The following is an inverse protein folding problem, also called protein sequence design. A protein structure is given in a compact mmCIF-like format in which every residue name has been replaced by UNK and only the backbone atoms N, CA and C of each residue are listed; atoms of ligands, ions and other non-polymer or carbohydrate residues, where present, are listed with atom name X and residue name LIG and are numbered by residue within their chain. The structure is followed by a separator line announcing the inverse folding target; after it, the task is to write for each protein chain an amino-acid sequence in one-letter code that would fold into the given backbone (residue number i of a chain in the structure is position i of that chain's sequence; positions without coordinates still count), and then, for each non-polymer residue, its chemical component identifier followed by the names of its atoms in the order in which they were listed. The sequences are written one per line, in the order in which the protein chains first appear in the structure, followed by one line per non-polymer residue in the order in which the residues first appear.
data_IF_275870747740
#
_entry.id   IF_275870747740
#
_cell.length_a   1.000
_cell.length_b   1.000
_cell.length_c   1.000
_cell.angle_alpha   90.00
_cell.angle_beta   90.00
_cell.angle_gamma   90.00
#
_symmetry.space_group_name_H-M   'P 1'
#
loop_
_entity.id
_entity.type
_entity.pdbx_description
1 polymer ?
#
# COMPACT_ATOMS: atom_id res chain seq x y z
N UNK A 1 34.38 -20.80 -0.19
CA UNK A 1 33.01 -19.66 -0.83
C UNK A 1 32.59 -19.69 -2.33
N UNK A 2 31.56 -20.61 -2.32
CA UNK A 2 30.94 -21.22 -3.26
C UNK A 2 30.61 -20.13 -4.66
N UNK A 3 30.49 -20.63 -5.64
CA UNK A 3 29.96 -19.34 -6.78
C UNK A 3 28.50 -18.97 -6.66
N UNK A 4 28.07 -19.97 -5.92
CA UNK A 4 26.12 -19.58 -5.41
C UNK A 4 26.40 -18.55 -4.50
N UNK A 5 27.22 -18.44 -3.78
CA UNK A 5 27.10 -17.68 -1.80
C UNK A 5 27.60 -16.07 -2.76
N UNK A 6 28.62 -16.23 -4.35
CA UNK A 6 28.92 -14.84 -4.68
C UNK A 6 27.32 -13.84 -5.16
N UNK A 7 26.86 -15.13 -5.88
CA UNK A 7 25.59 -14.48 -6.68
C UNK A 7 24.49 -14.61 -5.65
N UNK A 8 24.36 -14.96 -4.91
CA UNK A 8 23.03 -14.31 -4.00
C UNK A 8 24.01 -12.81 -3.38
N UNK A 9 25.38 -12.56 -2.69
CA UNK A 9 24.83 -11.54 -2.34
C UNK A 9 24.96 -10.36 -3.40
N UNK A 10 25.66 -10.56 -4.39
CA UNK A 10 25.28 -9.54 -5.37
C UNK A 10 23.63 -9.39 -5.41
N UNK A 11 23.21 -10.39 -5.87
CA UNK A 11 21.81 -9.56 -5.84
C UNK A 11 21.06 -9.24 -4.96
N UNK A 12 21.56 -9.78 -3.29
CA UNK A 12 20.97 -8.89 -2.42
C UNK A 12 21.03 -7.48 -2.74
N UNK A 13 22.62 -7.27 -2.79
CA UNK A 13 22.57 -5.82 -2.36
C UNK A 13 22.20 -5.09 -3.48
N UNK A 14 21.87 -5.08 -4.82
CA UNK A 14 21.31 -4.26 -6.05
C UNK A 14 19.74 -4.33 -5.91
N UNK A 15 19.62 -5.39 -4.41
CA UNK A 15 17.40 -4.89 -4.15
C UNK A 15 17.49 -3.98 -3.66
N UNK A 16 18.53 -3.82 -2.42
CA UNK A 16 18.41 -3.04 -1.27
C UNK A 16 18.28 -1.42 -2.06
N UNK A 17 19.54 -1.60 -2.88
CA UNK A 17 19.84 0.00 -3.79
C UNK A 17 18.43 0.29 -4.54
N UNK A 18 17.85 -0.55 -4.88
CA UNK A 18 16.48 -0.47 -5.87
C UNK A 18 15.12 0.30 -4.97
N UNK A 19 14.93 -0.47 -4.03
CA UNK A 19 14.04 -0.15 -3.00
C UNK A 19 14.56 1.42 -2.22
N UNK A 20 16.01 1.84 -1.39
CA UNK A 20 16.48 3.09 -1.77
C UNK A 20 16.05 3.97 -2.22
N UNK A 21 16.72 3.66 -3.54
CA UNK A 21 16.44 4.55 -4.90
C UNK A 21 15.14 5.38 -5.16
N UNK A 22 14.24 4.33 -4.98
CA UNK A 22 12.90 4.12 -4.83
C UNK A 22 12.23 5.62 -3.44
N UNK A 23 13.22 5.06 -2.23
CA UNK A 23 12.20 5.78 -1.44
C UNK A 23 13.57 7.17 -1.28
N UNK A 24 14.40 7.65 -2.01
CA UNK A 24 15.00 8.58 -1.94
C UNK A 24 14.38 9.63 -3.00
N UNK A 25 14.16 8.74 -4.17
CA UNK A 25 13.42 9.61 -4.87
C UNK A 25 11.69 10.79 -4.28
N UNK A 26 11.29 9.92 -4.12
CA UNK A 26 10.12 9.67 -3.26
C UNK A 26 10.04 10.86 -2.43
N UNK A 27 11.07 10.84 -1.39
CA UNK A 27 11.64 11.65 -0.29
C UNK A 27 11.53 12.84 -0.92
N UNK A 28 13.09 12.83 -2.22
CA UNK A 28 13.28 14.34 -3.10
C UNK A 28 12.19 15.16 -3.60
N UNK A 29 11.24 13.97 -4.20
CA UNK A 29 10.03 14.90 -4.44
C UNK A 29 9.36 15.31 -3.46
N UNK A 30 8.85 14.82 -3.10
CA UNK A 30 8.26 15.07 -1.74
C UNK A 30 8.67 16.77 -0.98
N UNK A 31 9.90 16.62 -0.89
CA UNK A 31 10.69 17.55 -0.11
C UNK A 31 10.56 18.59 -0.77
N UNK A 32 10.89 18.85 -2.81
CA UNK A 32 10.80 19.62 -3.32
C UNK A 32 9.77 20.18 -3.14
N UNK A 33 8.40 19.21 -3.47
CA UNK A 33 6.76 19.93 -3.50
C UNK A 33 6.63 20.85 -1.75
N UNK A 34 7.08 20.52 -0.90
CA UNK A 34 7.29 21.06 0.64
C UNK A 34 7.95 22.81 0.10
N UNK A 35 9.54 22.62 -0.42
CA UNK A 35 10.26 23.74 -0.40
C UNK A 35 9.27 24.32 -2.00
N UNK A 36 8.69 24.22 -2.17
CA UNK A 36 8.37 25.52 -3.35
C UNK A 36 6.73 25.98 -3.34
N UNK A 37 6.45 25.38 -1.51
CA UNK A 37 4.54 25.81 -1.56
C UNK A 37 4.82 26.69 -0.54
N UNK A 38 6.12 28.14 -0.02
CA UNK A 38 5.92 28.62 1.14
C UNK A 38 4.80 29.66 1.56
N UNK A 39 3.65 29.82 0.50
CA UNK A 39 2.84 30.52 0.52
C UNK A 39 1.47 29.51 1.07
N UNK A 40 1.73 28.13 1.31
CA UNK A 40 0.46 27.57 2.07
C UNK A 40 1.01 27.24 3.72
N UNK A 41 0.26 27.02 4.29
CA UNK A 41 0.37 27.07 5.82
C UNK A 41 1.14 25.58 6.16
N UNK A 42 1.92 25.87 7.10
CA UNK A 42 3.09 24.47 7.46
C UNK A 42 2.25 23.17 6.95
N UNK A 43 1.09 23.12 7.58
CA UNK A 43 0.18 21.42 7.45
C UNK A 43 0.29 21.38 6.30
N UNK A 44 -0.77 21.90 5.30
CA UNK A 44 -0.75 21.89 4.04
C UNK A 44 0.37 21.66 3.22
N UNK A 45 1.24 21.90 3.16
CA UNK A 45 2.79 22.06 3.12
C UNK A 45 3.58 20.53 2.83
N UNK A 46 3.13 20.28 5.00
CA UNK A 46 3.45 19.14 4.60
C UNK A 46 2.51 17.57 4.57
N UNK A 47 1.90 17.82 4.03
CA UNK A 47 0.56 17.03 3.03
C UNK A 47 0.64 17.04 2.33
N UNK A 48 1.46 18.04 1.01
CA UNK A 48 1.64 18.10 0.21
C UNK A 48 2.70 17.43 -0.51
N UNK A 49 3.94 17.48 0.20
CA UNK A 49 5.05 16.92 0.47
C UNK A 49 4.71 15.35 0.64
N UNK A 50 3.97 14.81 1.65
CA UNK A 50 3.36 13.09 1.46
C UNK A 50 3.02 13.14 0.65
N UNK A 51 2.33 13.94 0.00
CA UNK A 51 0.79 13.04 -0.92
C UNK A 51 1.93 12.80 -2.78
N UNK A 52 2.76 13.96 -2.73
CA UNK A 52 3.49 13.77 -3.76
C UNK A 52 4.91 12.59 -3.43
N UNK A 53 5.08 12.99 -2.54
CA UNK A 53 6.24 11.45 -2.08
C UNK A 53 5.42 9.98 -2.51
N UNK A 54 4.30 10.16 -1.67
CA UNK A 54 3.49 8.70 -1.84
C UNK A 54 2.76 8.03 -3.31
N UNK A 55 2.60 9.85 -4.24
CA UNK A 55 2.32 9.06 -5.33
C UNK A 55 3.77 8.78 -6.48
N UNK A 56 4.74 9.42 -6.04
CA UNK A 56 5.81 8.86 -6.57
C UNK A 56 6.39 7.80 -6.43
N UNK A 57 6.10 7.46 -5.12
CA UNK A 57 6.85 5.84 -4.85
C UNK A 57 5.35 5.12 -5.01
N UNK A 58 3.95 5.07 -5.16
CA UNK A 58 3.12 4.33 -5.69
C UNK A 58 3.64 4.31 -7.08
N UNK A 59 3.47 5.47 -8.28
CA UNK A 59 3.68 4.90 -9.16
C UNK A 59 4.56 4.65 -9.90
N UNK A 60 6.21 4.65 -8.95
CA UNK A 60 6.97 3.62 -9.53
C UNK A 60 7.22 2.00 -9.20
N UNK A 61 6.10 1.81 -8.15
CA UNK A 61 5.39 0.46 -7.81
C UNK A 61 4.69 0.15 -9.82
N UNK A 62 3.63 0.78 -9.74
CA UNK A 62 2.25 0.62 -10.63
C UNK A 62 3.50 0.30 -11.68
N UNK A 63 3.99 1.17 -12.37
CA UNK A 63 4.88 1.52 -13.38
C UNK A 63 6.13 0.06 -13.66
N UNK A 64 6.21 -0.43 -12.47
CA UNK A 64 6.87 -1.36 -12.93
C UNK A 64 6.27 -2.85 -12.89
N UNK A 65 5.17 -2.98 -12.48
CA UNK A 65 4.14 -3.74 -12.01
C UNK A 65 3.31 -3.78 -13.61
N UNK A 66 3.23 -2.91 -14.10
CA UNK A 66 2.56 -2.92 -15.40
C UNK A 66 3.88 -2.92 -17.01
N UNK A 67 4.82 -2.98 -16.68
CA UNK A 67 5.74 -3.33 -17.16
C UNK A 67 6.65 -5.30 -16.70
N UNK A 68 5.93 -5.92 -16.31
CA UNK A 68 6.03 -7.28 -15.57
C UNK A 68 5.44 -8.09 -16.37
N UNK A 69 5.51 -8.68 -17.35
CA UNK A 69 4.99 -10.30 -17.46
C UNK A 69 4.80 -11.39 -15.99
N UNK A 70 4.23 -12.57 -16.60
CA UNK A 70 3.78 -13.75 -15.67
C UNK A 70 5.51 -14.74 -15.03
N UNK A 71 6.54 -14.16 -16.35
CA UNK A 71 8.19 -14.55 -15.97
C UNK A 71 8.72 -13.59 -14.62
N UNK A 72 8.78 -12.68 -15.18
CA UNK A 72 9.23 -11.07 -14.26
C UNK A 72 8.64 -11.25 -13.00
N UNK A 73 7.33 -10.92 -13.08
CA UNK A 73 6.38 -11.34 -11.77
C UNK A 73 6.70 -12.93 -11.00
N UNK A 74 7.13 -13.78 -11.26
CA UNK A 74 7.89 -15.07 -10.72
C UNK A 74 9.45 -14.75 -9.95
N UNK A 75 10.16 -13.95 -11.01
CA UNK A 75 11.29 -14.07 -10.83
C UNK A 75 11.36 -12.52 -9.41
N UNK A 76 10.49 -11.59 -9.94
CA UNK A 76 10.82 -10.34 -8.99
C UNK A 76 10.21 -11.23 -7.23
N UNK A 77 8.53 -11.58 -7.59
CA UNK A 77 8.71 -12.35 -6.12
C UNK A 77 9.57 -12.80 -5.60
N UNK A 78 10.23 -14.19 -5.80
CA UNK A 78 10.63 -14.38 -5.10
C UNK A 78 11.92 -13.91 -4.41
N UNK A 79 12.00 -12.56 -4.50
CA UNK A 79 13.11 -11.51 -4.27
C UNK A 79 12.84 -10.58 -3.06
N UNK A 80 11.82 -10.75 -2.80
CA UNK A 80 10.68 -9.44 -1.49
C UNK A 80 11.33 -10.38 -0.49
N UNK A 81 12.09 -9.93 0.87
CA UNK A 81 12.07 -10.29 2.13
C UNK A 81 11.77 -9.91 3.09
N UNK A 82 10.19 -9.57 3.28
CA UNK A 82 9.65 -8.82 4.02
C UNK A 82 8.97 -10.21 4.74
N UNK A 83 9.16 -10.40 6.06
CA UNK A 83 7.93 -10.90 6.73
C UNK A 83 6.85 -10.79 6.72
N UNK A 84 5.49 -11.35 6.90
CA UNK A 84 4.20 -11.38 6.40
C UNK A 84 4.03 -10.25 8.21
N UNK A 85 4.25 -10.26 9.42
CA UNK A 85 4.05 -8.97 10.11
C UNK A 85 5.06 -8.13 9.89
N UNK A 86 6.11 -7.86 9.23
CA UNK A 86 6.61 -6.32 8.86
C UNK A 86 5.89 -5.97 8.06
N UNK A 87 5.04 -6.21 7.29
CA UNK A 87 4.49 -5.69 6.03
C UNK A 87 2.75 -5.22 6.46
N UNK A 88 2.51 -6.23 7.65
CA UNK A 88 1.32 -5.74 8.40
C UNK A 88 1.57 -4.65 9.61
N UNK A 89 2.56 -4.47 10.11
CA UNK A 89 2.99 -3.91 11.35
C UNK A 89 2.61 -2.30 10.23
N UNK A 90 3.76 -2.24 9.50
CA UNK A 90 3.76 -1.30 8.28
C UNK A 90 3.09 -0.76 7.96
N UNK A 91 1.34 -1.42 7.50
CA UNK A 91 0.29 -0.99 6.93
C UNK A 91 -0.15 -0.42 7.78
N UNK A 92 -0.65 -0.96 9.07
CA UNK A 92 -1.51 -0.52 9.84
C UNK A 92 -0.79 0.52 10.43
N UNK A 93 0.42 0.92 10.87
CA UNK A 93 0.89 2.12 11.66
C UNK A 93 1.05 3.35 10.40
N UNK A 94 1.23 3.44 9.00
CA UNK A 94 0.98 3.73 7.72
C UNK A 94 -0.67 4.54 7.46
N UNK A 95 -1.59 3.56 7.88
CA UNK A 95 -2.76 4.04 7.92
C UNK A 95 -3.45 4.62 9.50
N UNK A 96 -3.10 4.11 10.61
CA UNK A 96 -2.98 5.10 11.63
C UNK A 96 -2.84 6.00 11.60
N UNK A 97 -1.50 6.43 11.42
CA UNK A 97 -0.74 8.02 11.23
C UNK A 97 -1.52 8.68 10.25
N UNK A 98 -1.89 8.45 8.95
CA UNK A 98 -2.53 9.14 7.87
C UNK A 98 -4.09 9.56 8.27
N UNK A 99 -4.83 8.40 8.99
CA UNK A 99 -6.24 8.74 10.10
C UNK A 99 -5.73 10.26 11.60
N UNK A 100 -5.13 9.80 12.10
CA UNK A 100 -4.04 10.59 12.90
C UNK A 100 -4.16 12.32 12.27
N UNK A 101 -3.27 12.14 10.97
CA UNK A 101 -2.70 13.87 10.30
C UNK A 101 -4.44 14.27 10.09
N UNK A 102 -5.51 13.72 9.52
CA UNK A 102 -6.71 14.49 9.11
C UNK A 102 -7.56 14.45 10.39
N UNK A 103 -7.77 13.98 11.19
CA UNK A 103 -8.10 14.03 12.64
C UNK A 103 -7.40 15.40 13.35
N UNK A 104 -6.45 15.63 13.70
CA UNK A 104 -5.60 16.94 14.03
C UNK A 104 -5.94 17.98 13.12
N UNK A 105 -6.16 17.94 11.89
CA UNK A 105 -6.39 18.99 11.23
C UNK A 105 -7.96 19.51 10.85
N UNK A 106 -9.18 18.58 10.84
CA UNK A 106 -10.28 19.17 11.34
C UNK A 106 -10.43 20.06 12.32
N UNK A 107 -9.68 19.67 13.80
CA UNK A 107 -9.89 20.69 14.74
C UNK A 107 -9.48 21.69 14.27
N UNK A 108 -8.59 21.97 13.54
CA UNK A 108 -7.51 23.71 13.01
C UNK A 108 -8.40 24.44 12.57
N UNK A 109 -9.26 23.87 11.66
CA UNK A 109 -9.30 24.51 10.30
C UNK A 109 -10.08 25.87 10.49
N UNK A 110 -10.69 25.97 11.58
CA UNK A 110 -12.10 26.66 11.77
C UNK A 110 -11.24 28.25 11.72
N UNK A 111 -10.45 28.91 11.31
CA UNK A 111 -9.71 30.20 11.13
C UNK A 111 -9.35 30.04 9.63
N UNK A 112 -9.41 29.76 8.89
CA UNK A 112 -9.10 29.23 7.45
C UNK A 112 -10.07 29.64 6.31
N UNK A 113 -9.69 30.79 5.05
CA UNK A 113 -10.59 30.93 4.55
C UNK A 113 -11.20 29.85 3.64
N UNK A 114 -12.63 29.25 3.15
CA UNK A 114 -12.90 28.44 2.60
C UNK A 114 -12.20 27.77 1.23
N UNK A 115 -11.68 28.72 0.59
CA UNK A 115 -10.60 28.38 -0.07
C UNK A 115 -9.03 27.54 0.07
N UNK A 116 -8.78 27.76 1.28
CA UNK A 116 -7.60 27.38 1.76
C UNK A 116 -7.84 25.78 2.81
N UNK A 117 -9.38 26.02 3.16
CA UNK A 117 -10.37 24.29 3.89
C UNK A 117 -10.45 23.67 2.63
N UNK A 118 -11.02 24.26 1.70
CA UNK A 118 -11.22 23.08 0.58
C UNK A 118 -9.97 21.61 -0.17
N UNK A 119 -9.21 23.08 0.45
CA UNK A 119 -7.76 22.88 -0.54
C UNK A 119 -7.19 21.67 0.15
N UNK A 120 -7.06 22.23 1.76
CA UNK A 120 -6.94 21.33 3.14
C UNK A 120 -7.03 19.65 3.10
N UNK A 121 -8.87 19.64 2.68
CA UNK A 121 -9.34 19.09 3.05
C UNK A 121 -8.93 17.82 1.40
N UNK A 122 -8.59 17.99 0.66
CA UNK A 122 -8.57 17.56 -0.91
C UNK A 122 -7.46 16.86 -0.26
N UNK A 123 -6.10 17.56 -0.02
CA UNK A 123 -4.72 17.05 0.36
C UNK A 123 -5.17 15.66 1.04
N UNK A 124 -5.72 16.30 2.65
CA UNK A 124 -5.87 14.95 3.48
C UNK A 124 -6.80 13.86 3.03
N UNK A 125 -7.80 13.93 2.03
CA UNK A 125 -8.37 13.08 1.62
C UNK A 125 -7.52 11.90 0.29
N UNK A 126 -6.46 12.87 -0.34
CA UNK A 126 -6.00 12.00 -0.92
C UNK A 126 -4.49 11.72 0.11
N UNK A 127 -4.11 11.96 1.25
CA UNK A 127 -3.15 11.29 1.47
C UNK A 127 -3.86 9.84 1.97
N UNK A 128 -4.99 10.31 2.35
CA UNK A 128 -6.11 8.30 3.06
C UNK A 128 -5.96 8.02 2.08
N UNK A 129 -6.46 8.21 0.85
CA UNK A 129 -6.84 7.16 -0.20
C UNK A 129 -5.30 6.38 -0.97
N UNK A 130 -4.19 7.45 -0.74
CA UNK A 130 -3.03 6.96 -1.48
C UNK A 130 -1.94 6.07 -0.09
N UNK A 131 -2.77 6.02 0.92
CA UNK A 131 -2.18 5.27 2.05
C UNK A 131 -2.69 3.95 2.07
N UNK A 132 -4.08 4.01 1.77
CA UNK A 132 -5.03 3.00 1.52
C UNK A 132 -4.47 2.01 0.42
N UNK A 133 -4.31 2.95 -1.02
CA UNK A 133 -3.64 2.13 -1.69
C UNK A 133 -2.67 1.41 -1.71
N UNK A 134 -1.90 2.39 -0.97
CA UNK A 134 -0.44 1.43 -0.97
C UNK A 134 -0.79 0.26 -0.31
N UNK A 135 -1.31 -0.15 0.82
CA UNK A 135 -1.50 -1.13 1.25
C UNK A 135 -2.01 -1.80 1.02
N UNK A 136 -2.87 -2.19 0.36
CA UNK A 136 -3.03 -3.01 -0.77
C UNK A 136 -2.22 -3.37 -2.00
N UNK A 137 -1.44 -2.59 -2.31
CA UNK A 137 -0.65 -2.59 -3.62
C UNK A 137 0.41 -3.82 -2.52
N UNK A 138 1.31 -3.40 -1.47
CA UNK A 138 1.89 -4.18 -0.46
C UNK A 138 1.45 -5.79 -0.36
N UNK A 139 0.04 -5.68 0.01
CA UNK A 139 -0.45 -7.12 -0.16
C UNK A 139 -0.51 -7.55 -1.39
N UNK A 140 -1.03 -7.24 -2.45
CA UNK A 140 -0.66 -7.65 -4.07
C UNK A 140 0.50 -8.33 -4.00
N UNK A 141 1.47 -7.34 -3.42
CA UNK A 141 3.23 -8.07 -3.94
C UNK A 141 3.26 -9.62 -3.03
N UNK A 142 2.77 -9.00 -1.72
CA UNK A 142 3.41 -9.68 -0.55
C UNK A 142 2.66 -11.16 -1.10
N UNK A 143 0.90 -11.10 -1.54
CA UNK A 143 0.66 -12.61 -2.42
C UNK A 143 1.31 -13.34 -3.31
N UNK A 144 1.85 -12.53 -4.50
CA UNK A 144 2.54 -12.81 -5.02
C UNK A 144 3.59 -13.69 -5.20
N UNK A 145 4.78 -13.17 -4.10
CA UNK A 145 5.48 -13.31 -3.06
C UNK A 145 5.27 -14.94 -2.69
N UNK A 146 3.92 -14.93 -1.86
CA UNK A 146 3.59 -16.64 -0.82
C UNK A 146 3.19 -17.21 -2.37
N UNK A 147 2.83 -16.83 -3.26
CA UNK A 147 2.46 -17.81 -4.24
C UNK A 147 3.67 -18.51 -4.88
N UNK A 148 4.63 -17.58 -5.16
CA UNK A 148 6.25 -17.87 -6.37
C UNK A 148 7.07 -18.36 -4.98
N UNK A 149 6.61 -18.91 -3.86
CA UNK A 149 8.01 -18.99 -2.36
C UNK A 149 8.10 -20.91 -3.19
N UNK A 150 9.43 -20.85 -3.54
CA UNK A 150 9.65 -22.64 -3.70
C UNK A 150 9.39 -23.10 -2.71
N UNK A 151 9.51 -22.54 -1.19
CA UNK A 151 9.66 -23.13 0.28
C UNK A 151 7.84 -23.35 0.90
N UNK A 152 7.46 -24.44 0.42
CA UNK A 152 5.93 -24.24 1.23
C UNK A 152 5.88 -24.50 2.69
N UNK A 153 5.35 -23.86 3.25
CA UNK A 153 5.20 -24.00 4.90
C UNK A 153 4.87 -25.04 5.39
N UNK A 154 5.79 -25.79 6.45
CA UNK A 154 5.64 -26.97 7.07
C UNK A 154 4.14 -27.46 7.30
N UNK A 155 4.27 -28.79 6.59
CA UNK A 155 2.93 -28.94 6.46
C UNK A 155 2.09 -29.21 5.39
N UNK A 156 2.25 -28.23 4.24
CA UNK A 156 1.68 -27.90 3.35
C UNK A 156 2.37 -28.32 1.91
N UNK A 157 0.92 -29.12 1.03
CA UNK A 157 1.64 -29.66 -0.07
C UNK A 157 2.64 -28.94 -0.80
N UNK A 158 4.21 -29.45 -1.10
CA UNK A 158 5.02 -28.75 -2.47
C UNK A 158 3.99 -28.40 -3.83
N UNK A 159 3.86 -29.23 -4.09
CA UNK A 159 2.33 -29.69 -5.33
C UNK A 159 1.68 -28.56 -6.05
N UNK A 160 1.25 -27.75 -4.75
CA UNK A 160 -0.13 -27.05 -4.61
C UNK A 160 0.08 -25.48 -4.64
N UNK A 161 -0.05 -24.69 -5.39
CA UNK A 161 0.17 -23.44 -5.25
C UNK A 161 -0.93 -22.46 -4.13
N UNK A 162 -0.85 -21.99 -2.92
CA UNK A 162 -1.63 -21.96 -2.14
C UNK A 162 -2.66 -20.68 -2.54
N UNK A 163 -2.78 -20.20 -3.63
CA UNK A 163 -3.71 -19.89 -4.66
C UNK A 163 -3.91 -20.65 -5.40
N UNK A 164 -5.61 -20.50 -6.48
CA UNK A 164 -6.01 -21.04 -7.18
C UNK A 164 -6.38 -20.17 -8.64
N UNK A 165 -5.98 -19.67 -9.03
CA UNK A 165 -6.58 -19.03 -10.30
C UNK A 165 -7.63 -19.26 -11.53
N UNK A 166 -8.70 -19.23 -12.03
CA UNK A 166 -9.95 -19.71 -12.93
C UNK A 166 -8.97 -20.23 -14.27
N UNK A 167 -8.31 -19.72 -14.46
CA UNK A 167 -7.53 -19.81 -15.80
C UNK A 167 -6.26 -20.74 -16.18
N UNK A 168 -5.93 -21.34 -15.01
CA UNK A 168 -4.43 -21.80 -14.37
C UNK A 168 -3.18 -21.70 -15.49
N UNK A 169 -3.21 -20.10 -15.66
CA UNK A 169 -2.38 -19.44 -16.31
C UNK A 169 -1.01 -19.22 -14.78
N UNK A 170 -0.09 -18.83 -15.65
CA UNK A 170 0.99 -18.12 -14.61
C UNK A 170 0.51 -16.88 -14.44
N UNK A 171 -0.11 -16.72 -12.76
CA UNK A 171 -0.45 -15.19 -12.42
C UNK A 171 0.43 -14.03 -12.77
N UNK A 172 0.27 -12.85 -13.20
CA UNK A 172 1.13 -11.41 -13.23
C UNK A 172 0.63 -10.80 -11.94
N UNK A 173 1.32 -9.98 -11.53
CA UNK A 173 0.93 -8.53 -10.56
C UNK A 173 -0.04 -8.14 -10.74
N UNK A 174 -0.66 -8.19 -11.74
CA UNK A 174 -2.12 -7.60 -11.96
C UNK A 174 -3.78 -8.50 -11.33
N UNK A 175 -3.13 -9.99 -11.46
CA UNK A 175 -3.93 -11.22 -10.75
C UNK A 175 -3.58 -11.27 -9.55
N UNK A 176 -2.70 -10.60 -8.83
CA UNK A 176 -2.49 -10.56 -7.01
C UNK A 176 -2.77 -9.11 -6.95
N UNK A 177 -3.08 -8.05 -7.95
CA UNK A 177 -3.93 -7.02 -7.41
C UNK A 177 -5.10 -6.79 -7.66
N UNK A 178 -5.69 -7.71 -8.47
CA UNK A 178 -7.09 -8.12 -8.60
C UNK A 178 -7.67 -8.86 -7.28
N UNK A 179 -7.16 -10.09 -6.49
CA UNK A 179 -7.10 -10.64 -5.07
C UNK A 179 -6.95 -9.51 -4.08
N UNK A 180 -6.02 -8.82 -4.05
CA UNK A 180 -6.23 -7.70 -2.76
C UNK A 180 -6.88 -6.98 -2.73
N UNK A 181 -7.50 -6.31 -4.01
CA UNK A 181 -8.32 -4.90 -4.41
C UNK A 181 -9.49 -5.38 -3.83
N UNK A 182 -9.76 -6.56 -4.58
CA UNK A 182 -11.18 -6.98 -4.21
C UNK A 182 -11.58 -7.70 -2.65
N UNK A 183 -10.32 -8.29 -2.08
CA UNK A 183 -10.46 -8.26 -0.40
C UNK A 183 -10.71 -7.14 0.08
N UNK A 184 -9.66 -5.66 -0.72
CA UNK A 184 -10.10 -4.57 0.29
C UNK A 184 -11.02 -3.84 0.10
N UNK A 185 -12.26 -3.98 -1.12
CA UNK A 185 -13.50 -3.38 -1.05
C UNK A 185 -14.51 -4.31 -0.68
N UNK A 186 -14.44 -5.97 -1.20
CA UNK A 186 -14.95 -6.72 -1.39
C UNK A 186 -15.43 -7.55 0.17
N UNK A 187 -13.98 -7.63 0.61
CA UNK A 187 -14.03 -8.29 1.66
C UNK A 187 -13.83 -10.06 1.63
N UNK A 188 -14.35 -10.35 0.30
CA UNK A 188 -14.03 -11.50 -0.55
C UNK A 188 -13.96 -11.66 -2.30
N UNK A 189 -13.29 -12.79 -1.86
CA UNK A 189 -12.96 -13.59 -3.62
C UNK A 189 -13.72 -14.25 -4.02
N UNK A 190 -14.57 -14.54 -5.13
CA UNK A 190 -15.54 -15.54 -5.81
C UNK A 190 -14.75 -16.70 -6.71
N UNK A 191 -14.27 -16.06 -7.26
CA UNK A 191 -13.44 -16.66 -8.60
C UNK A 191 -11.71 -17.55 -7.98
N UNK A 192 -10.98 -16.70 -7.31
CA UNK A 192 -10.09 -17.31 -6.73
C UNK A 192 -10.23 -18.64 -5.36
N UNK A 193 -9.54 -18.99 -5.19
CA UNK A 193 -9.61 -20.43 -4.16
C UNK A 193 -8.27 -20.42 -3.04
N UNK A 194 -8.43 -20.40 -2.00
CA UNK A 194 -7.34 -20.37 -1.24
C UNK A 194 -7.37 -21.41 -0.49
N UNK A 195 -5.56 -22.03 -0.74
CA UNK A 195 -6.22 -23.12 -0.52
C UNK A 195 -4.78 -23.66 1.07
N UNK A 196 -4.07 -22.61 0.84
CA UNK A 196 -2.76 -22.64 2.18
C UNK A 196 -3.07 -22.10 3.49
N UNK A 197 -3.12 -22.71 4.50
CA UNK A 197 -3.38 -22.61 6.17
C UNK A 197 -2.54 -21.10 5.93
N UNK A 198 -1.39 -20.94 5.82
CA UNK A 198 -0.80 -19.96 5.84
C UNK A 198 -1.41 -18.33 5.53
N UNK A 199 -1.70 -18.62 4.29
CA UNK A 199 -1.97 -17.26 3.36
C UNK A 199 -3.78 -17.46 3.61
N UNK A 200 -4.32 -18.24 4.25
CA UNK A 200 -5.50 -17.68 4.97
C UNK A 200 -5.88 -16.94 5.89
N UNK A 201 -4.17 -17.22 6.91
CA UNK A 201 -4.16 -16.08 8.43
C UNK A 201 -3.81 -14.68 7.61
N UNK A 202 -3.28 -14.35 6.42
CA UNK A 202 -2.77 -13.60 5.68
C UNK A 202 -3.86 -12.97 5.52
N UNK A 203 -4.58 -13.72 4.36
CA UNK A 203 -5.98 -12.77 4.12
C UNK A 203 -7.17 -12.24 4.90
N UNK A 204 -6.70 -13.20 6.55
CA UNK A 204 -7.86 -12.78 7.52
C UNK A 204 -7.50 -11.57 8.00
N UNK A 205 -6.20 -11.56 8.28
CA UNK A 205 -5.50 -10.18 8.59
C UNK A 205 -6.06 -8.74 7.98
N UNK A 206 -5.43 -9.16 6.58
CA UNK A 206 -5.43 -8.07 5.68
C UNK A 206 -7.27 -7.70 5.04
N UNK A 207 -8.19 -8.62 5.19
CA UNK A 207 -9.95 -8.28 5.30
C UNK A 207 -10.06 -7.62 6.55
N UNK A 208 -9.77 -7.82 8.02
CA UNK A 208 -9.82 -6.88 8.97
C UNK A 208 -9.23 -5.80 9.12
N UNK A 209 -7.66 -5.91 8.57
CA UNK A 209 -7.46 -4.48 8.54
C UNK A 209 -8.42 -3.28 7.27
N UNK A 210 -8.82 -4.46 6.49
CA UNK A 210 -9.61 -3.19 5.23
C UNK A 210 -10.49 -2.86 6.29
N UNK A 211 -11.55 -3.78 6.73
CA UNK A 211 -13.02 -3.44 7.26
C UNK A 211 -12.74 -2.24 8.11
N UNK A 212 -11.15 -2.10 9.35
CA UNK A 212 -11.29 -1.10 10.41
C UNK A 212 -10.49 0.53 9.39
N UNK A 213 -10.41 0.37 8.61
CA UNK A 213 -9.67 1.34 7.37
C UNK A 213 -11.08 1.88 7.21
N UNK A 214 -11.57 1.03 6.08
CA UNK A 214 -12.68 1.48 5.52
C UNK A 214 -13.68 2.00 6.53
N UNK A 215 -13.92 1.81 7.51
CA UNK A 215 -14.99 2.06 8.79
C UNK A 215 -14.23 3.49 9.26
N UNK A 216 -13.25 3.66 9.66
CA UNK A 216 -12.60 4.86 9.91
C UNK A 216 -12.80 6.04 8.67
N UNK A 217 -12.65 5.59 7.27
CA UNK A 217 -12.92 6.93 6.60
C UNK A 217 -14.24 7.36 6.67
N UNK A 218 -14.71 5.98 6.52
CA UNK A 218 -16.52 6.53 6.54
C UNK A 218 -16.82 7.51 7.71
N UNK A 219 -16.23 6.88 8.85
CA UNK A 219 -16.36 8.02 9.92
C UNK A 219 -15.67 9.79 9.97
N UNK A 220 -14.91 10.02 9.14
CA UNK A 220 -13.99 11.01 8.25
C UNK A 220 -15.27 11.79 7.43
N UNK A 221 -15.64 10.53 6.35
CA UNK A 221 -16.48 11.80 6.03
C UNK A 221 -17.93 12.06 6.29
N UNK A 222 -18.32 11.06 7.31
CA UNK A 222 -19.64 11.63 7.99
C UNK A 222 -19.51 12.68 8.53
N UNK A 223 -18.28 13.14 9.45
CA UNK A 223 -17.73 14.14 9.77
C UNK A 223 -17.62 15.49 9.02
N UNK A 224 -17.31 15.30 8.04
CA UNK A 224 -17.11 15.92 7.07
C UNK A 224 -17.78 17.10 6.61
N UNK A 225 -19.51 15.63 6.47
CA UNK A 225 -20.30 16.38 5.79
C UNK A 225 -21.46 16.92 6.47
N UNK A 226 -20.81 16.39 8.34
CA UNK A 226 -21.68 17.13 9.11
C UNK A 226 -21.31 18.56 9.50
N UNK A 227 -19.93 18.94 9.06
CA UNK A 227 -19.54 20.14 9.31
C UNK A 227 -20.42 21.48 8.24
N UNK A 228 -20.72 20.61 6.98
CA UNK A 228 -21.05 21.59 5.82
C UNK A 228 -22.70 21.63 6.35
N UNK A 229 -23.36 20.36 6.51
CA UNK A 229 -25.03 20.23 7.01
C UNK A 229 -25.04 21.10 8.24
N UNK A 230 -24.59 21.35 9.01
CA UNK A 230 -24.05 22.42 10.78
C UNK A 230 -24.42 23.59 10.08
N UNK A 231 -24.86 24.65 10.18
CA UNK A 231 -24.88 25.74 10.20
C UNK A 231 -24.09 26.64 11.31
N UNK A 232 -23.38 27.25 10.92
CA UNK A 232 -22.41 27.60 12.39
C UNK A 232 -23.00 29.46 12.91
N UNK A 233 -24.01 28.82 13.93
CA UNK A 233 -24.44 29.66 14.35
C UNK A 233 -23.33 30.79 15.43
#
# INVERSE_FOLDING_TARGET
MSLEARFKHTTRSSRWMVMFARLMSAGLFGAVAFGLSPRLELESRILLGFDVAMLTYIGSLVWRMAAADAVSTRDESGKIEFSNWIVLLLAGFLSGLSLLAVGLMLHRSRSWSPLMTNFHLGLSLAAVFLTWGLVHIVFGIHYARMYYDPTPPAGEPADRPPLEFPDDLMPDFWDFMYFAFTLAICYQVSDISIRGRQLRRVVLAHVLLSFLNVTLILGFVVEIVGTFISPTN
#
